data_IF_709089955574
#
_entry.id   IF_709089955574
#
_cell.length_a   1.000
_cell.length_b   1.000
_cell.length_c   1.000
_cell.angle_alpha   90.00
_cell.angle_beta   90.00
_cell.angle_gamma   90.00
#
_symmetry.space_group_name_H-M   'P 1'
#
loop_
_entity.id
_entity.type
_entity.pdbx_description
1 polymer ?
#
# COMPACT_ATOMS: atom_id res chain seq x y z
N UNK A 1 17.37 -37.07 27.25
CA UNK A 1 17.94 -37.88 28.63
C UNK A 1 18.46 -39.14 27.65
N UNK A 2 17.44 -39.79 27.02
CA UNK A 2 18.31 -41.18 26.45
C UNK A 2 19.66 -41.45 26.64
N UNK A 3 20.29 -40.75 25.77
CA UNK A 3 21.22 -40.97 25.32
C UNK A 3 22.55 -40.98 25.95
N UNK A 4 22.26 -40.44 27.10
CA UNK A 4 23.74 -40.68 28.17
C UNK A 4 23.42 -41.75 29.12
N UNK A 5 22.03 -41.98 29.24
CA UNK A 5 22.14 -43.01 30.32
C UNK A 5 22.39 -44.54 29.30
N UNK A 6 22.20 -44.70 28.22
CA UNK A 6 22.62 -45.59 27.62
C UNK A 6 24.08 -45.83 26.97
N UNK A 7 24.50 -44.54 27.33
CA UNK A 7 26.17 -44.44 27.10
C UNK A 7 26.96 -45.67 28.91
N UNK A 8 26.43 -44.67 30.18
CA UNK A 8 26.50 -45.13 30.61
C UNK A 8 26.17 -46.87 31.22
N UNK A 9 25.08 -47.05 30.76
CA UNK A 9 24.98 -48.32 31.07
C UNK A 9 26.09 -49.28 30.10
N UNK A 10 26.27 -48.94 28.76
CA UNK A 10 27.52 -49.53 27.76
C UNK A 10 28.69 -49.80 28.48
N UNK A 11 29.46 -48.55 29.21
CA UNK A 11 30.11 -48.40 29.95
C UNK A 11 30.72 -49.40 30.86
N UNK A 12 29.13 -48.99 32.06
CA UNK A 12 29.22 -50.41 32.94
C UNK A 12 29.54 -51.77 32.84
N UNK A 13 28.70 -52.56 31.40
CA UNK A 13 28.77 -53.46 30.66
C UNK A 13 30.22 -54.15 30.60
N UNK A 14 30.97 -53.48 29.39
CA UNK A 14 32.26 -53.17 28.83
C UNK A 14 33.05 -53.73 30.54
N UNK A 15 33.24 -52.86 31.17
CA UNK A 15 33.90 -53.00 32.62
C UNK A 15 33.89 -54.11 32.99
N UNK A 16 32.32 -54.35 33.36
CA UNK A 16 32.18 -55.73 34.05
C UNK A 16 33.05 -57.41 32.66
N UNK A 17 32.52 -57.05 31.71
CA UNK A 17 33.39 -57.82 30.69
C UNK A 17 34.70 -58.09 30.52
N UNK A 18 35.59 -56.60 31.04
CA UNK A 18 36.42 -57.17 31.17
C UNK A 18 37.16 -57.85 32.61
N UNK A 19 36.61 -57.52 33.55
CA UNK A 19 37.12 -58.08 34.97
C UNK A 19 36.35 -59.40 34.80
N UNK A 20 35.66 -59.88 34.35
CA UNK A 20 35.56 -61.48 34.32
C UNK A 20 35.76 -61.96 33.61
N UNK A 21 36.50 -61.16 32.02
CA UNK A 21 37.95 -61.96 31.56
C UNK A 21 39.20 -62.29 32.29
N UNK A 22 39.67 -61.04 33.01
CA UNK A 22 40.98 -60.99 34.15
C UNK A 22 40.54 -62.04 35.15
N UNK A 23 39.25 -62.59 35.73
CA UNK A 23 39.30 -63.31 37.19
C UNK A 23 39.39 -64.47 36.40
N UNK A 24 39.01 -65.40 35.00
CA UNK A 24 39.14 -66.31 33.67
C UNK A 24 40.29 -66.48 33.90
N UNK A 25 41.19 -65.36 33.24
CA UNK A 25 42.50 -65.73 33.16
C UNK A 25 43.58 -65.90 34.37
N UNK A 26 42.80 -65.03 35.57
CA UNK A 26 44.05 -65.96 36.28
C UNK A 26 43.29 -67.08 37.08
N UNK A 27 42.11 -67.42 36.81
CA UNK A 27 41.52 -69.17 37.90
C UNK A 27 42.51 -70.07 36.92
N UNK A 28 42.32 -69.74 35.45
CA UNK A 28 42.17 -71.19 34.74
C UNK A 28 44.00 -70.96 33.66
N UNK A 29 44.23 -69.65 33.49
CA UNK A 29 45.52 -69.24 33.11
C UNK A 29 45.69 -69.59 31.39
N UNK A 30 46.31 -70.02 30.31
CA UNK A 30 46.04 -70.15 29.34
C UNK A 30 45.93 -71.82 28.86
N UNK A 31 45.10 -72.00 29.61
CA UNK A 31 44.14 -73.99 29.23
C UNK A 31 42.95 -74.02 28.24
N UNK A 32 42.80 -74.94 28.41
CA UNK A 32 41.72 -75.36 26.88
C UNK A 32 40.23 -74.77 27.14
N UNK A 33 40.21 -74.92 28.97
CA UNK A 33 38.67 -74.45 29.59
C UNK A 33 38.81 -72.71 29.56
N UNK A 34 39.93 -72.08 29.28
CA UNK A 34 39.70 -70.61 29.49
C UNK A 34 39.38 -70.70 28.06
N UNK A 35 40.11 -70.73 26.75
CA UNK A 35 39.86 -70.43 25.45
C UNK A 35 38.30 -71.18 25.10
N UNK A 36 37.67 -72.17 25.64
CA UNK A 36 35.84 -72.06 25.81
C UNK A 36 35.06 -71.42 26.13
N UNK A 37 35.52 -71.04 27.44
CA UNK A 37 35.11 -69.75 28.34
C UNK A 37 34.68 -68.57 27.38
N UNK A 38 35.96 -67.83 27.31
CA UNK A 38 35.95 -66.76 26.44
C UNK A 38 35.25 -66.85 24.96
N UNK A 39 35.29 -68.09 24.35
CA UNK A 39 34.82 -68.21 22.86
C UNK A 39 33.06 -68.15 23.48
N UNK A 40 32.78 -68.81 24.03
CA UNK A 40 31.39 -68.62 24.67
C UNK A 40 30.76 -67.54 24.49
N UNK A 41 31.57 -66.60 25.75
CA UNK A 41 31.19 -65.37 25.96
C UNK A 41 31.04 -64.32 24.72
N UNK A 42 32.33 -64.59 23.95
CA UNK A 42 32.55 -63.72 22.38
C UNK A 42 31.64 -63.72 21.85
N UNK A 43 31.19 -64.69 21.40
CA UNK A 43 29.25 -65.30 20.81
C UNK A 43 28.73 -64.80 21.52
N UNK A 44 28.02 -65.13 22.84
CA UNK A 44 27.03 -64.12 23.57
C UNK A 44 26.95 -63.05 23.28
N UNK A 45 28.25 -62.20 23.12
CA UNK A 45 28.45 -60.76 23.11
C UNK A 45 28.03 -60.31 21.55
N UNK A 46 28.74 -61.17 20.62
CA UNK A 46 28.34 -60.71 19.36
C UNK A 46 27.02 -60.94 19.05
N UNK A 47 26.27 -61.99 19.43
CA UNK A 47 24.65 -62.60 19.02
C UNK A 47 23.78 -60.91 19.86
N UNK A 48 24.04 -60.69 20.95
CA UNK A 48 23.37 -60.06 21.28
C UNK A 48 24.11 -58.12 21.18
N UNK A 49 24.90 -58.03 20.83
CA UNK A 49 24.55 -56.63 19.67
C UNK A 49 23.87 -56.56 18.46
N UNK A 50 24.11 -58.08 17.82
CA UNK A 50 23.65 -58.09 16.42
C UNK A 50 21.78 -57.79 16.84
N UNK A 51 21.52 -58.41 18.00
CA UNK A 51 19.98 -58.53 18.15
C UNK A 51 19.73 -56.87 18.24
N UNK A 52 20.17 -56.21 19.15
CA UNK A 52 19.81 -55.31 19.64
C UNK A 52 20.42 -54.17 18.60
N UNK A 53 21.19 -54.49 17.52
CA UNK A 53 21.33 -53.27 16.30
C UNK A 53 20.03 -53.87 15.11
N UNK A 54 19.51 -54.90 15.11
CA UNK A 54 18.45 -55.39 14.20
C UNK A 54 17.10 -54.74 15.20
N UNK A 55 17.42 -54.91 15.78
CA UNK A 55 15.65 -54.04 16.74
C UNK A 55 15.69 -52.41 16.65
N UNK A 56 17.07 -52.04 16.44
CA UNK A 56 17.17 -50.37 16.56
C UNK A 56 16.52 -50.23 15.01
N UNK A 57 17.29 -50.99 14.53
CA UNK A 57 16.89 -50.67 12.70
C UNK A 57 15.53 -50.85 12.31
N UNK A 58 15.16 -51.94 13.11
CA UNK A 58 13.35 -52.52 12.87
C UNK A 58 12.84 -51.22 13.25
N UNK A 59 13.25 -50.58 14.69
CA UNK A 59 12.19 -49.58 15.16
C UNK A 59 12.54 -48.32 14.72
N UNK A 60 13.61 -47.99 13.98
CA UNK A 60 13.76 -46.61 13.24
C UNK A 60 13.12 -46.92 12.19
N UNK A 61 12.69 -47.91 11.42
CA UNK A 61 11.81 -48.35 9.94
C UNK A 61 10.54 -47.70 10.83
N UNK A 62 10.08 -48.84 11.48
CA UNK A 62 8.85 -48.69 11.98
C UNK A 62 8.27 -46.89 12.24
N UNK A 63 9.35 -45.92 12.86
CA UNK A 63 9.13 -44.99 13.26
C UNK A 63 8.95 -44.08 12.03
N UNK A 64 10.18 -44.30 11.00
CA UNK A 64 9.65 -43.70 9.55
C UNK A 64 8.40 -43.79 8.89
N UNK A 65 8.07 -45.05 9.15
CA UNK A 65 6.87 -45.32 8.10
C UNK A 65 5.61 -44.81 9.19
N UNK A 66 5.58 -44.95 10.16
CA UNK A 66 4.83 -43.91 10.94
C UNK A 66 4.42 -42.92 10.91
N UNK A 67 5.85 -41.88 10.53
CA UNK A 67 5.92 -40.48 10.37
C UNK A 67 5.92 -40.02 8.59
N UNK A 68 5.99 -40.75 7.64
CA UNK A 68 5.28 -41.17 6.57
C UNK A 68 3.76 -41.13 6.56
N UNK A 69 3.02 -42.38 7.20
CA UNK A 69 1.59 -42.11 7.16
C UNK A 69 0.96 -40.73 7.40
N UNK A 70 1.60 -40.10 8.77
CA UNK A 70 1.16 -39.21 9.13
C UNK A 70 1.33 -38.29 8.21
N UNK A 71 2.33 -37.78 7.48
CA UNK A 71 2.31 -36.52 6.56
C UNK A 71 1.93 -36.81 5.40
N UNK A 72 1.41 -38.08 5.44
CA UNK A 72 0.16 -37.90 3.94
C UNK A 72 -1.56 -37.96 4.65
N UNK A 73 -1.27 -38.16 5.44
CA UNK A 73 -2.77 -38.44 6.40
C UNK A 73 -2.90 -36.49 6.52
N UNK A 74 -1.89 -36.06 7.68
CA UNK A 74 -1.79 -34.82 7.80
C UNK A 74 -1.94 -33.59 6.66
N UNK A 75 -0.81 -34.00 5.67
CA UNK A 75 -1.03 -33.89 4.35
C UNK A 75 -2.40 -33.62 3.46
N UNK A 76 -3.08 -34.02 3.26
CA UNK A 76 -4.46 -34.61 2.84
C UNK A 76 -5.34 -33.35 3.71
N UNK A 77 -5.58 -33.69 4.75
CA UNK A 77 -6.46 -32.52 5.89
C UNK A 77 -5.70 -31.11 5.22
N UNK A 78 -4.75 -31.15 5.54
CA UNK A 78 -4.42 -29.84 5.16
C UNK A 78 -4.39 -29.16 4.32
N UNK A 79 -4.20 -29.52 2.67
CA UNK A 79 -4.78 -29.44 1.87
C UNK A 79 -6.83 -28.64 1.32
N UNK A 80 -7.13 -30.38 1.84
CA UNK A 80 -8.73 -29.67 1.63
C UNK A 80 -9.45 -28.99 2.88
N UNK A 81 -8.55 -28.76 4.07
CA UNK A 81 -9.03 -27.58 4.97
C UNK A 81 -8.44 -26.14 4.41
N UNK A 82 -7.07 -26.16 3.56
CA UNK A 82 -6.45 -25.00 2.80
C UNK A 82 -7.77 -24.35 1.96
N UNK A 83 -8.11 -25.56 1.26
CA UNK A 83 -8.77 -25.24 0.11
C UNK A 83 -10.18 -25.18 0.32
N UNK A 84 -10.87 -25.00 1.33
CA UNK A 84 -11.67 -25.11 1.92
C UNK A 84 -12.06 -23.28 2.16
N UNK A 85 -10.85 -23.30 3.24
CA UNK A 85 -10.65 -21.80 3.50
C UNK A 85 -10.28 -20.63 3.46
N UNK A 86 -9.28 -20.87 2.15
CA UNK A 86 -9.09 -20.03 0.84
C UNK A 86 -10.87 -19.83 0.25
N UNK A 87 -11.59 -20.77 -0.32
CA UNK A 87 -12.87 -20.55 -0.84
C UNK A 87 -14.05 -19.82 0.02
N UNK A 88 -13.98 -19.90 1.36
CA UNK A 88 -14.77 -19.00 2.53
C UNK A 88 -14.25 -17.47 2.72
N UNK A 89 -12.81 -17.63 2.37
CA UNK A 89 -12.04 -16.22 2.80
C UNK A 89 -12.68 -15.48 1.33
N UNK A 90 -12.63 -16.02 0.11
CA UNK A 90 -13.24 -15.54 -0.94
C UNK A 90 -14.29 -15.35 -1.18
N UNK A 91 -15.65 -15.95 -1.04
CA UNK A 91 -16.84 -15.62 -0.47
C UNK A 91 -16.81 -14.39 0.65
N UNK A 92 -15.68 -14.05 1.48
CA UNK A 92 -16.19 -13.27 2.52
C UNK A 92 -15.63 -12.14 2.32
N UNK A 93 -15.06 -11.92 0.88
CA UNK A 93 -14.51 -11.28 0.07
C UNK A 93 -13.45 -10.34 0.99
N UNK A 94 -12.49 -11.25 1.64
CA UNK A 94 -10.82 -11.19 2.34
C UNK A 94 -10.22 -11.43 1.47
N UNK A 95 -9.10 -10.74 1.03
CA UNK A 95 -7.98 -10.79 0.50
C UNK A 95 -7.26 -12.17 0.59
N UNK A 96 -7.09 -12.58 -0.94
CA UNK A 96 -6.57 -14.35 -1.05
C UNK A 96 -5.05 -13.99 -0.98
N UNK A 97 -4.22 -15.07 -1.30
CA UNK A 97 -3.04 -15.08 -1.11
C UNK A 97 -2.35 -15.79 -2.54
N UNK A 98 -1.90 -15.41 -3.31
CA UNK A 98 -1.76 -15.78 -4.92
C UNK A 98 -0.29 -16.66 -4.58
N UNK A 99 0.44 -17.21 -5.84
CA UNK A 99 1.96 -17.71 -5.98
C UNK A 99 2.54 -16.64 -6.69
N UNK A 100 3.79 -17.14 -7.00
CA UNK A 100 4.16 -15.47 -8.01
C UNK A 100 4.16 -16.48 -9.29
N UNK A 101 3.96 -17.65 -9.71
CA UNK A 101 3.68 -18.18 -10.85
C UNK A 101 2.35 -18.07 -11.50
N UNK A 102 1.08 -17.75 -10.14
CA UNK A 102 0.34 -17.54 -10.89
C UNK A 102 -0.35 -16.21 -10.95
N UNK A 103 0.52 -15.09 -10.53
CA UNK A 103 0.69 -13.33 -11.03
C UNK A 103 1.25 -13.79 -11.98
N UNK A 104 2.48 -14.31 -12.53
CA UNK A 104 3.17 -14.32 -13.57
C UNK A 104 2.32 -14.87 -14.99
N UNK A 105 1.86 -15.78 -15.10
CA UNK A 105 0.53 -16.44 -15.63
C UNK A 105 -0.30 -15.64 -16.09
N UNK A 106 -0.99 -14.77 -14.90
CA UNK A 106 -2.27 -13.55 -15.03
C UNK A 106 -2.11 -12.63 -15.66
N UNK A 107 -0.31 -12.32 -15.78
CA UNK A 107 0.10 -10.45 -16.26
C UNK A 107 1.00 -11.14 -17.40
N UNK A 108 0.95 -12.22 -17.93
CA UNK A 108 1.89 -12.32 -19.62
C UNK A 108 3.40 -12.39 -18.64
N UNK A 109 3.91 -12.62 -17.90
CA UNK A 109 5.02 -12.49 -17.33
C UNK A 109 5.36 -10.91 -16.91
N UNK A 110 4.72 -10.33 -16.63
CA UNK A 110 4.69 -8.84 -16.39
C UNK A 110 4.93 -8.15 -17.68
N UNK A 111 4.50 -8.45 -18.35
CA UNK A 111 4.64 -7.90 -19.72
C UNK A 111 4.22 -6.19 -20.10
N UNK A 112 2.49 -6.63 -19.32
CA UNK A 112 1.58 -5.43 -19.48
C UNK A 112 1.40 -4.08 -18.44
N UNK A 113 2.82 -3.29 -18.54
CA UNK A 113 2.55 -1.93 -17.50
C UNK A 113 1.32 -1.49 -17.78
N UNK A 114 0.84 -1.24 -17.00
CA UNK A 114 -0.48 0.08 -16.93
C UNK A 114 -0.16 1.03 -16.31
N UNK A 115 0.91 1.41 -15.40
CA UNK A 115 1.44 2.77 -15.17
C UNK A 115 2.74 1.97 -13.92
N UNK A 116 3.42 3.26 -14.03
CA UNK A 116 5.03 3.11 -13.16
C UNK A 116 4.90 4.22 -12.33
N UNK A 117 5.04 4.49 -11.13
CA UNK A 117 5.49 5.46 -9.91
C UNK A 117 6.16 5.16 -8.70
N UNK A 118 6.18 5.85 -8.47
CA UNK A 118 7.22 6.31 -6.89
C UNK A 118 6.86 5.04 -6.04
N UNK A 119 5.52 4.48 -5.66
CA UNK A 119 4.78 3.21 -4.95
C UNK A 119 5.28 2.05 -5.71
N UNK A 120 5.90 1.90 -7.30
CA UNK A 120 6.03 0.85 -7.53
C UNK A 120 5.39 0.81 -9.05
N UNK A 121 5.58 -0.44 -9.82
CA UNK A 121 4.95 -0.73 -11.24
C UNK A 121 3.84 -1.67 -11.02
N UNK A 122 2.49 -1.02 -11.66
CA UNK A 122 1.40 -1.79 -12.27
C UNK A 122 1.43 -2.17 -13.32
N UNK A 123 1.01 -4.18 -13.62
CA UNK A 123 0.44 -4.41 -14.45
C UNK A 123 -0.72 -4.64 -14.17
N UNK A 124 -0.92 -5.09 -16.01
CA UNK A 124 -2.55 -5.47 -16.26
C UNK A 124 -2.93 -6.67 -16.53
N UNK A 125 -3.50 -7.93 -15.53
CA UNK A 125 -3.52 -9.03 -16.04
C UNK A 125 -4.96 -9.80 -15.62
N UNK A 126 -5.22 -10.95 -16.20
CA UNK A 126 -6.57 -12.14 -15.90
C UNK A 126 -6.26 -12.91 -15.19
N UNK A 127 -6.80 -13.57 -13.99
CA UNK A 127 -7.47 -14.53 -13.68
C UNK A 127 -7.21 -15.79 -14.09
N UNK A 128 -7.11 -16.72 -13.56
CA UNK A 128 -7.59 -18.26 -14.61
C UNK A 128 -9.59 -18.30 -14.33
N UNK A 129 -10.39 -17.63 -13.35
CA UNK A 129 -11.51 -17.37 -13.43
C UNK A 129 -12.02 -16.19 -14.15
N UNK A 130 -11.05 -15.40 -15.17
CA UNK A 130 -11.52 -14.44 -16.37
C UNK A 130 -11.56 -13.11 -15.36
N UNK A 131 -11.42 -12.75 -14.27
CA UNK A 131 -11.51 -11.58 -13.26
C UNK A 131 -10.47 -10.83 -14.05
N UNK A 132 -10.73 -9.29 -14.64
CA UNK A 132 -9.44 -8.59 -14.88
C UNK A 132 -9.01 -8.23 -13.58
N UNK A 133 -7.43 -8.34 -13.53
CA UNK A 133 -6.91 -7.37 -12.33
C UNK A 133 -5.94 -6.38 -12.37
N UNK A 134 -5.03 -5.54 -11.23
CA UNK A 134 -4.08 -5.13 -11.35
C UNK A 134 -3.15 -5.42 -10.55
N UNK A 135 -2.09 -5.75 -10.63
CA UNK A 135 -0.99 -6.44 -9.91
C UNK A 135 0.50 -5.23 -9.76
N UNK A 136 0.21 -4.52 -8.59
CA UNK A 136 0.89 -3.46 -8.51
C UNK A 136 1.76 -4.01 -7.48
N UNK A 137 3.47 -4.29 -8.11
CA UNK A 137 4.25 -4.57 -7.49
C UNK A 137 5.10 -3.62 -7.29
N UNK A 138 5.61 -3.47 -5.89
CA UNK A 138 6.32 -2.80 -4.76
C UNK A 138 7.47 -3.01 -4.75
N UNK A 139 8.14 -1.87 -5.37
CA UNK A 139 9.76 -1.80 -5.37
C UNK A 139 10.66 -1.21 -4.82
N UNK A 140 11.56 -1.97 -4.44
CA UNK A 140 12.47 -0.88 -3.65
C UNK A 140 12.72 -1.31 -1.88
N UNK A 141 13.84 -1.07 -0.94
CA UNK A 141 14.40 -1.98 -0.40
C UNK A 141 13.62 -1.82 0.88
N UNK A 142 13.97 -0.78 2.17
CA UNK A 142 13.36 -0.34 3.39
C UNK A 142 12.01 -0.13 3.81
N UNK A 143 11.27 0.68 2.88
CA UNK A 143 10.06 1.28 2.62
C UNK A 143 8.64 0.17 2.02
N UNK A 144 9.55 -0.70 1.33
CA UNK A 144 8.39 -1.56 0.65
C UNK A 144 7.59 -2.29 1.64
N UNK A 145 8.52 -2.77 2.47
CA UNK A 145 7.56 -3.93 3.63
C UNK A 145 6.26 -2.81 4.61
N UNK A 146 6.94 -1.53 5.01
CA UNK A 146 6.18 -0.78 5.81
C UNK A 146 4.99 -0.11 5.34
N UNK A 147 4.82 0.07 3.83
CA UNK A 147 4.14 0.07 2.42
C UNK A 147 3.02 -0.93 2.62
N UNK A 148 3.93 -1.91 2.17
CA UNK A 148 2.87 -3.09 1.83
C UNK A 148 2.03 -3.81 3.44
N UNK A 149 2.49 -3.46 4.26
CA UNK A 149 1.88 -3.59 5.92
C UNK A 149 0.63 -2.90 6.03
N UNK A 150 1.19 -1.51 5.66
CA UNK A 150 0.29 -0.21 5.82
C UNK A 150 -0.76 -0.41 4.80
N UNK A 151 -1.02 -0.82 3.33
CA UNK A 151 -1.99 -1.24 2.80
C UNK A 151 -2.76 -2.55 2.92
N UNK A 152 -2.02 -3.26 3.14
CA UNK A 152 -2.83 -4.65 3.51
C UNK A 152 -3.45 -4.11 4.60
N UNK A 153 -2.99 -3.94 5.88
CA UNK A 153 -4.16 -3.43 7.10
C UNK A 153 -4.62 -2.46 6.94
N UNK A 154 -5.03 -1.65 5.72
CA UNK A 154 -5.88 -0.14 5.71
C UNK A 154 -7.20 -1.10 5.14
N UNK A 155 -6.72 -2.09 4.17
CA UNK A 155 -7.84 -1.90 3.00
C UNK A 155 -7.96 -3.69 2.84
N UNK A 156 -7.57 -3.77 3.77
CA UNK A 156 -7.65 -5.98 3.77
C UNK A 156 -8.67 -6.23 4.25
N UNK A 157 -9.27 -5.62 4.98
CA UNK A 157 -10.73 -5.38 5.91
C UNK A 157 -11.99 -4.19 5.84
N UNK A 158 -11.70 -3.61 4.69
CA UNK A 158 -12.46 -2.34 4.60
C UNK A 158 -12.98 -2.54 2.95
N UNK A 159 -14.92 -2.42 2.99
CA UNK A 159 -15.63 -3.15 2.14
C UNK A 159 -16.42 -1.59 1.33
N UNK A 160 -16.16 -0.89 0.58
CA UNK A 160 -16.94 0.13 -0.13
C UNK A 160 -16.61 0.23 -1.44
N UNK A 161 -18.36 0.50 -2.04
CA UNK A 161 -18.20 0.90 -2.81
C UNK A 161 -17.58 1.63 -3.68
N UNK A 162 -17.16 3.02 -3.07
CA UNK A 162 -16.20 4.05 -3.74
C UNK A 162 -14.47 4.02 -3.29
N UNK A 163 -14.11 2.64 -2.82
CA UNK A 163 -12.81 2.14 -2.75
C UNK A 163 -12.98 1.08 -3.76
N UNK A 164 -11.36 1.35 -4.41
CA UNK A 164 -10.37 -0.01 -4.86
C UNK A 164 -10.52 -1.07 -4.49
N UNK A 165 -11.07 -2.21 -4.77
CA UNK A 165 -11.02 -3.85 -3.64
C UNK A 165 -9.46 -4.63 -4.08
N UNK A 166 -9.09 -4.93 -2.89
CA UNK A 166 -7.92 -5.71 -3.37
C UNK A 166 -8.16 -6.94 -2.87
N UNK A 167 -8.23 -7.72 -4.34
CA UNK A 167 -8.60 -8.98 -4.18
C UNK A 167 -7.60 -9.87 -3.59
N UNK A 168 -6.26 -9.29 -3.27
CA UNK A 168 -5.00 -10.60 -2.56
C UNK A 168 -3.82 -10.11 -2.78
N UNK A 169 -2.86 -10.57 -2.82
CA UNK A 169 -1.51 -10.06 -2.25
C UNK A 169 -0.59 -11.27 -2.67
N UNK A 170 1.18 -11.26 -3.02
CA UNK A 170 1.86 -12.05 -2.73
C UNK A 170 3.12 -11.81 -2.35
N UNK A 171 3.72 -12.37 -1.59
CA UNK A 171 5.04 -12.13 -0.35
C UNK A 171 6.06 -14.03 -1.40
N UNK A 172 6.97 -12.68 -1.66
CA UNK A 172 8.44 -13.39 -2.32
C UNK A 172 9.28 -13.77 -1.28
N UNK A 173 9.59 -14.59 -0.50
CA UNK A 173 10.63 -14.59 0.42
C UNK A 173 12.07 -13.47 -0.20
N UNK A 174 12.11 -12.97 0.26
CA UNK A 174 13.51 -11.73 0.44
C UNK A 174 13.51 -11.77 -1.21
N UNK A 175 12.03 -10.93 -1.67
CA UNK A 175 11.77 -10.52 -3.11
C UNK A 175 10.78 -9.70 -3.15
N UNK A 176 10.26 -9.15 -3.99
CA UNK A 176 9.08 -8.38 -4.08
C UNK A 176 8.12 -8.18 -3.74
N UNK A 177 7.31 -7.71 -3.20
CA UNK A 177 6.05 -7.63 -2.49
C UNK A 177 4.78 -7.59 -3.62
N UNK A 178 3.45 -7.83 -4.12
CA UNK A 178 2.52 -7.64 -4.71
C UNK A 178 1.01 -7.67 -3.93
N UNK A 179 0.57 -6.27 -4.47
CA UNK A 179 -1.13 -6.15 -4.31
C UNK A 179 -1.93 -6.47 -5.68
N UNK A 180 -2.89 -7.17 -5.56
CA UNK A 180 -4.04 -7.78 -6.30
C UNK A 180 -5.14 -7.17 -6.24
N UNK A 181 -5.52 -6.05 -7.27
CA UNK A 181 -6.64 -5.26 -6.94
C UNK A 181 -7.60 -5.56 -8.59
N UNK A 182 -8.75 -5.28 -8.14
CA UNK A 182 -9.88 -5.17 -10.15
C UNK A 182 -9.69 -4.31 -10.43
N UNK A 183 -9.47 -4.56 -11.63
CA UNK A 183 -8.76 -3.64 -12.98
C UNK A 183 -9.82 -2.63 -12.61
N UNK A 184 -9.65 -1.15 -13.03
CA UNK A 184 -10.65 0.08 -13.55
C UNK A 184 -10.05 0.35 -14.90
N UNK A 185 -10.62 0.27 -15.96
CA UNK A 185 -10.38 0.30 -17.19
C UNK A 185 -10.26 1.62 -17.86
N UNK A 186 -10.92 2.71 -16.84
CA UNK A 186 -11.08 4.13 -17.34
C UNK A 186 -9.94 4.30 -16.62
N UNK A 187 -9.01 3.99 -15.96
CA UNK A 187 -7.99 4.36 -14.74
C UNK A 187 -7.97 5.27 -14.09
N UNK A 188 -7.26 6.24 -14.38
CA UNK A 188 -6.98 7.52 -13.43
C UNK A 188 -7.08 8.82 -13.43
N UNK A 189 -8.63 9.60 -12.76
CA UNK A 189 -8.58 10.95 -13.27
C UNK A 189 -8.33 11.85 -13.61
N UNK A 190 -7.13 11.84 -13.07
CA UNK A 190 -5.90 12.94 -13.44
C UNK A 190 -5.80 12.93 -15.37
N UNK A 191 -5.97 11.91 -15.97
CA UNK A 191 -6.26 11.61 -17.17
C UNK A 191 -7.44 11.96 -18.27
N UNK A 192 -8.38 12.41 -17.10
CA UNK A 192 -10.12 12.71 -17.29
C UNK A 192 -9.88 14.58 -17.24
N UNK A 193 -9.31 15.32 -16.49
CA UNK A 193 -9.25 16.43 -16.23
C UNK A 193 -8.19 17.28 -16.45
N UNK A 194 -7.20 16.67 -17.11
CA UNK A 194 -6.22 17.17 -17.38
C UNK A 194 -6.12 17.45 -19.02
N UNK A 195 -5.83 18.55 -19.47
CA UNK A 195 -5.31 18.13 -20.95
C UNK A 195 -4.13 17.98 -21.65
N UNK A 196 -4.56 17.24 -22.58
CA UNK A 196 -3.28 15.82 -22.82
C UNK A 196 -2.55 16.95 -23.49
N UNK A 197 -1.32 17.20 -24.04
CA UNK A 197 -0.07 17.97 -24.76
C UNK A 197 -0.64 17.42 -26.39
N UNK A 198 -1.41 16.93 -26.38
CA UNK A 198 -1.64 16.30 -28.03
C UNK A 198 -2.52 16.94 -29.06
N UNK A 199 -3.45 18.22 -28.31
CA UNK A 199 -4.29 18.68 -28.94
C UNK A 199 -5.67 18.15 -29.94
N UNK A 200 -5.35 16.78 -29.63
CA UNK A 200 -7.08 16.11 -30.41
C UNK A 200 -7.26 15.75 -29.56
N UNK A 201 -8.77 16.10 -29.79
CA UNK A 201 -9.85 15.26 -28.74
C UNK A 201 -10.12 14.14 -27.97
N UNK A 202 -9.06 14.37 -26.98
CA UNK A 202 -8.84 12.98 -25.50
C UNK A 202 -10.38 13.63 -25.09
N UNK A 203 -10.38 12.13 -24.10
CA UNK A 203 -11.68 12.08 -23.28
C UNK A 203 -11.50 13.10 -22.17
N UNK A 204 -12.64 13.60 -21.72
CA UNK A 204 -12.60 14.25 -20.90
C UNK A 204 -14.25 14.45 -19.91
N UNK A 205 -14.09 14.56 -18.79
CA UNK A 205 -15.57 14.36 -17.64
C UNK A 205 -16.12 15.55 -18.43
N UNK A 206 -17.61 15.79 -18.26
CA UNK A 206 -18.92 16.04 -18.44
C UNK A 206 -18.77 17.18 -17.15
N UNK A 207 -19.42 18.37 -16.91
CA UNK A 207 -19.19 18.77 -15.26
C UNK A 207 -20.30 18.11 -14.39
N UNK A 208 -21.12 17.18 -14.67
CA UNK A 208 -22.13 16.19 -14.17
C UNK A 208 -21.32 15.12 -13.75
N UNK A 209 -20.40 14.73 -14.89
CA UNK A 209 -19.39 13.39 -14.15
C UNK A 209 -18.26 13.85 -13.11
N UNK A 210 -17.78 15.11 -13.18
CA UNK A 210 -16.61 15.90 -12.32
C UNK A 210 -17.75 15.76 -11.08
N UNK A 211 -19.23 16.31 -10.58
CA UNK A 211 -19.40 16.58 -9.61
C UNK A 211 -20.08 15.31 -8.91
N UNK A 212 -20.51 14.24 -9.72
CA UNK A 212 -20.37 12.71 -9.72
C UNK A 212 -19.26 12.20 -8.47
N UNK A 213 -18.39 12.13 -9.91
CA UNK A 213 -17.23 11.44 -8.71
C UNK A 213 -16.16 12.35 -7.58
N UNK A 214 -16.92 13.77 -7.36
CA UNK A 214 -16.65 14.55 -5.99
C UNK A 214 -17.04 13.52 -5.15
N UNK A 215 -18.75 13.90 -5.19
CA UNK A 215 -19.23 13.17 -4.23
C UNK A 215 -19.03 11.79 -4.19
N UNK A 216 -18.74 10.71 -4.77
CA UNK A 216 -17.98 9.54 -4.65
C UNK A 216 -17.22 9.39 -3.85
N UNK A 217 -16.07 10.56 -3.95
CA UNK A 217 -14.88 10.33 -3.24
C UNK A 217 -14.97 10.93 -1.68
N UNK A 218 -16.25 12.20 -1.81
CA UNK A 218 -16.51 12.26 -0.62
C UNK A 218 -16.96 11.37 0.56
N UNK A 219 -17.97 10.71 -0.39
CA UNK A 219 -18.81 9.37 0.44
C UNK A 219 -17.26 8.47 0.90
N UNK A 220 -16.42 8.31 -0.12
CA UNK A 220 -15.51 6.82 0.14
C UNK A 220 -14.54 7.74 1.37
N UNK A 221 -14.29 8.44 1.79
CA UNK A 221 -13.05 9.38 2.40
C UNK A 221 -14.44 9.33 3.86
N UNK A 222 -15.22 9.90 3.91
CA UNK A 222 -16.03 9.80 5.15
C UNK A 222 -16.34 8.35 5.21
N UNK A 223 -16.38 7.34 4.43
CA UNK A 223 -16.54 5.69 5.09
C UNK A 223 -15.55 5.54 6.13
N UNK A 224 -14.22 5.82 5.68
CA UNK A 224 -13.17 5.86 5.81
C UNK A 224 -12.47 6.12 7.38
N UNK A 225 -12.98 7.45 7.76
CA UNK A 225 -12.76 8.30 9.07
C UNK A 225 -14.14 8.28 9.77
N UNK A 226 -14.71 7.81 9.56
CA UNK A 226 -16.00 7.48 10.24
C UNK A 226 -16.58 6.20 10.71
N UNK A 227 -16.49 5.38 9.72
CA UNK A 227 -17.40 3.90 9.77
C UNK A 227 -16.91 2.88 10.10
N UNK A 228 -15.14 3.01 9.57
CA UNK A 228 -14.20 2.01 9.72
C UNK A 228 -14.08 1.64 11.16
N UNK A 229 -13.89 0.48 11.45
CA UNK A 229 -13.40 -0.30 12.85
C UNK A 229 -12.64 0.85 13.33
N UNK A 230 -11.32 1.15 13.18
CA UNK A 230 -10.53 1.79 13.26
C UNK A 230 -10.40 2.82 12.09
N UNK A 231 -9.90 4.02 12.40
CA UNK A 231 -10.35 5.41 11.44
C UNK A 231 -9.02 5.06 10.70
N UNK A 232 -9.24 4.96 9.33
CA UNK A 232 -8.48 5.45 8.21
C UNK A 232 -7.89 6.62 7.61
N UNK A 233 -6.78 6.91 7.66
CA UNK A 233 -6.43 8.47 7.06
C UNK A 233 -5.54 8.13 5.88
N UNK A 234 -6.03 8.51 4.77
CA UNK A 234 -5.42 7.80 3.52
C UNK A 234 -4.24 8.50 3.37
N UNK A 235 -3.94 9.77 3.62
CA UNK A 235 -2.44 10.63 3.36
C UNK A 235 -2.03 10.76 1.93
N UNK A 236 -2.27 10.11 1.14
CA UNK A 236 -2.01 10.56 -0.40
C UNK A 236 -3.47 10.50 -1.33
N UNK A 237 -4.34 11.60 -1.01
CA UNK A 237 -5.89 12.38 -1.76
C UNK A 237 -5.29 12.88 -2.96
N UNK A 238 -4.94 12.37 -4.28
CA UNK A 238 -4.80 13.10 -5.36
C UNK A 238 -5.27 12.25 -6.80
N UNK A 239 -5.67 13.00 -7.47
CA UNK A 239 -6.54 12.89 -8.97
C UNK A 239 -5.86 11.03 -9.56
N UNK A 240 -4.70 11.34 -9.39
CA UNK A 240 -3.91 9.73 -9.55
C UNK A 240 -3.85 8.21 -9.04
N UNK A 241 -4.78 8.98 -7.92
CA UNK A 241 -5.10 7.49 -6.87
C UNK A 241 -6.66 7.58 -6.73
N UNK A 242 -7.31 8.40 -7.61
CA UNK A 242 -8.71 8.12 -7.29
C UNK A 242 -9.19 7.69 -8.91
N UNK A 243 -9.30 6.52 -9.24
CA UNK A 243 -9.54 5.52 -10.02
C UNK A 243 -11.33 5.52 -10.80
N UNK A 244 -11.49 5.31 -11.96
CA UNK A 244 -12.64 5.30 -12.41
C UNK A 244 -13.39 4.14 -12.95
N UNK A 245 -14.46 3.97 -12.64
CA UNK A 245 -15.32 2.40 -12.91
C UNK A 245 -15.51 2.58 -14.31
N UNK A 246 -16.16 1.59 -14.81
CA UNK A 246 -17.28 1.37 -16.25
C UNK A 246 -18.17 2.17 -16.37
N UNK A 247 -18.79 2.89 -15.12
CA UNK A 247 -19.90 4.11 -15.26
C UNK A 247 -19.10 5.42 -15.21
N UNK A 248 -17.64 5.57 -14.70
CA UNK A 248 -17.07 7.06 -14.78
C UNK A 248 -17.21 7.41 -12.65
N UNK A 249 -18.17 6.41 -11.95
CA UNK A 249 -17.88 6.70 -10.39
C UNK A 249 -16.30 6.64 -10.35
N UNK A 250 -16.11 7.88 -9.19
CA UNK A 250 -14.84 7.76 -8.52
C UNK A 250 -14.55 6.61 -7.42
N UNK A 251 -13.15 6.07 -7.13
CA UNK A 251 -12.93 4.97 -6.42
C UNK A 251 -11.80 5.02 -6.15
N UNK A 252 -11.42 5.72 -5.02
CA UNK A 252 -10.57 6.03 -4.06
C UNK A 252 -9.19 4.44 -3.91
N UNK A 253 -7.71 4.53 -4.36
CA UNK A 253 -6.90 4.12 -4.42
C UNK A 253 -5.59 4.31 -3.84
N UNK A 254 -4.69 2.96 -3.91
CA UNK A 254 -3.32 3.06 -3.20
C UNK A 254 -3.14 3.83 -1.42
N UNK A 255 -3.40 2.90 -0.51
CA UNK A 255 -3.10 2.77 0.35
C UNK A 255 -2.23 2.84 1.04
N UNK A 256 -1.04 3.12 0.33
CA UNK A 256 0.45 2.66 0.95
C UNK A 256 1.41 3.76 1.74
N UNK A 257 1.06 4.81 2.09
CA UNK A 257 1.06 5.87 2.75
C UNK A 257 -0.14 5.60 4.37
N UNK A 258 -1.08 5.49 3.96
CA UNK A 258 -2.23 5.29 5.08
C UNK A 258 -1.80 4.78 6.27
N UNK A 259 -2.62 5.59 7.48
CA UNK A 259 -2.40 5.33 8.77
C UNK A 259 -3.64 4.91 9.41
N UNK A 260 -3.49 4.18 10.33
CA UNK A 260 -4.68 3.19 11.14
C UNK A 260 -4.70 3.72 12.02
N UNK A 261 -5.44 4.61 12.68
CA UNK A 261 -5.76 5.44 13.91
C UNK A 261 -6.65 4.91 15.21
N UNK A 262 -6.33 4.81 16.38
CA UNK A 262 -7.40 4.38 17.19
C UNK A 262 -8.25 5.30 17.58
N UNK A 263 -9.22 4.63 18.37
CA UNK A 263 -10.31 5.38 18.93
C UNK A 263 -9.78 6.72 19.78
N UNK A 264 -8.58 6.70 20.80
CA UNK A 264 -8.06 7.75 21.58
C UNK A 264 -6.87 8.27 20.82
N UNK A 265 -6.57 8.20 19.94
CA UNK A 265 -6.00 9.12 19.10
C UNK A 265 -6.45 9.97 18.36
N UNK A 266 -5.43 11.35 18.69
CA UNK A 266 -6.30 12.69 18.35
C UNK A 266 -5.27 12.94 16.92
N UNK A 267 -3.82 12.37 17.07
CA UNK A 267 -3.15 12.32 15.82
C UNK A 267 -1.97 11.12 15.74
N UNK A 268 -1.81 11.02 14.73
CA UNK A 268 -0.65 10.38 13.93
C UNK A 268 0.77 11.41 13.88
N UNK A 269 2.32 10.85 14.68
CA UNK A 269 3.17 11.55 13.87
C UNK A 269 4.20 10.47 13.01
N UNK A 270 3.95 11.05 11.82
CA UNK A 270 4.43 10.17 10.52
C UNK A 270 5.83 11.28 10.04
N UNK A 271 7.02 10.76 9.32
CA UNK A 271 7.40 11.70 8.41
C UNK A 271 6.69 12.20 7.02
N UNK A 272 7.10 13.68 6.84
CA UNK A 272 6.41 13.99 5.83
C UNK A 272 6.29 13.30 4.93
N UNK A 273 5.48 12.79 3.95
CA UNK A 273 5.49 11.83 2.76
C UNK A 273 4.71 12.33 2.07
N UNK A 274 4.26 11.99 0.86
CA UNK A 274 3.23 12.55 0.01
C UNK A 274 3.44 13.30 -1.19
N UNK A 275 2.43 14.01 -2.12
CA UNK A 275 2.69 14.44 -2.91
C UNK A 275 2.31 16.38 -3.12
N UNK A 276 3.94 16.85 -3.48
CA UNK A 276 3.81 18.39 -3.63
C UNK A 276 2.75 19.03 -4.10
N UNK A 277 1.73 19.57 -3.39
CA UNK A 277 0.86 20.25 -4.13
C UNK A 277 -0.47 20.03 -3.32
N UNK A 278 -0.73 19.16 -2.51
CA UNK A 278 -1.85 18.00 -1.93
C UNK A 278 -1.77 18.45 -0.23
N UNK A 279 -0.37 18.30 0.11
CA UNK A 279 0.07 18.12 1.66
C UNK A 279 -0.32 19.13 2.13
N UNK A 280 -1.20 18.69 3.40
CA UNK A 280 -1.81 19.88 4.62
C UNK A 280 -0.74 20.58 5.38
N UNK A 281 -1.08 21.96 5.65
CA UNK A 281 -0.10 22.83 6.53
C UNK A 281 0.52 22.23 7.55
N UNK A 282 -0.35 21.57 8.43
CA UNK A 282 0.04 20.93 9.78
C UNK A 282 1.06 19.80 9.57
N UNK A 283 0.67 19.02 8.20
CA UNK A 283 1.74 17.85 8.09
C UNK A 283 3.38 18.41 7.83
N UNK A 284 3.27 19.93 6.46
CA UNK A 284 4.57 20.14 6.58
C UNK A 284 5.23 20.68 7.93
N UNK A 285 4.13 21.30 8.84
CA UNK A 285 4.69 22.15 10.18
C UNK A 285 5.40 21.09 10.91
N UNK A 286 5.21 19.44 10.60
CA UNK A 286 5.54 18.61 11.87
C UNK A 286 4.27 18.42 13.03
N UNK A 287 3.21 19.15 12.70
CA UNK A 287 2.54 19.01 13.99
C UNK A 287 1.71 17.92 13.70
N UNK A 288 1.79 16.98 12.90
CA UNK A 288 1.11 15.81 12.95
C UNK A 288 -0.07 15.93 12.15
N UNK A 289 -0.46 14.31 11.97
CA UNK A 289 -1.59 14.08 11.01
C UNK A 289 -2.84 13.65 11.30
N UNK A 290 -3.79 13.84 11.24
CA UNK A 290 -5.35 13.39 11.01
C UNK A 290 -6.41 13.43 10.09
N UNK A 291 -7.45 12.79 10.07
CA UNK A 291 -8.55 12.87 9.19
C UNK A 291 -8.61 13.90 8.34
N UNK A 292 -8.33 15.31 9.09
CA UNK A 292 -8.71 16.78 8.85
C UNK A 292 -7.11 17.01 7.44
N UNK A 293 -6.16 16.51 6.92
CA UNK A 293 -5.11 16.27 6.59
C UNK A 293 -5.61 15.60 5.20
N UNK A 294 -6.62 14.70 4.65
CA UNK A 294 -7.34 14.03 3.45
C UNK A 294 -8.41 15.32 3.38
N UNK A 295 -9.05 15.98 4.12
CA UNK A 295 -9.64 16.73 4.01
C UNK A 295 -9.21 17.89 2.84
N UNK A 296 -8.08 18.41 3.85
CA UNK A 296 -7.29 19.37 2.81
C UNK A 296 -7.03 19.28 1.32
N UNK A 297 -6.15 17.56 1.60
CA UNK A 297 -6.12 17.21 -0.17
C UNK A 297 -7.59 17.04 -0.79
N UNK A 298 -7.96 16.70 -0.54
CA UNK A 298 -9.67 16.57 -1.36
C UNK A 298 -9.72 17.93 -1.79
N UNK A 299 -9.35 18.77 -1.02
CA UNK A 299 -10.12 20.41 -1.72
C UNK A 299 -9.18 20.33 -2.50
N UNK A 300 -8.41 20.60 -2.40
CA UNK A 300 -7.00 20.60 -4.22
C UNK A 300 -7.49 19.81 -4.70
N UNK A 301 -7.98 18.66 -5.03
CA UNK A 301 -8.43 17.45 -5.65
C UNK A 301 -9.78 18.33 -6.08
N UNK A 302 -10.52 18.97 -5.67
CA UNK A 302 -11.98 19.41 -6.08
C UNK A 302 -11.52 21.23 -7.02
N UNK A 303 -10.65 21.65 -6.42
CA UNK A 303 -10.33 23.00 -6.61
C UNK A 303 -9.63 22.13 -8.86
N UNK A 304 -8.64 21.30 -8.81
CA UNK A 304 -8.40 20.33 -10.00
C UNK A 304 -9.89 20.47 -10.79
N UNK A 305 -10.36 19.66 -10.15
CA UNK A 305 -11.70 19.69 -10.66
C UNK A 305 -12.28 20.55 -11.85
N UNK A 306 -12.30 21.75 -11.03
CA UNK A 306 -13.63 22.76 -11.62
C UNK A 306 -12.63 23.62 -12.29
N UNK A 307 -11.15 23.49 -12.38
CA UNK A 307 -9.96 24.59 -13.10
C UNK A 307 -9.41 23.62 -14.44
N UNK A 308 -9.41 22.14 -14.01
CA UNK A 308 -9.01 21.44 -15.07
C UNK A 308 -7.56 21.95 -15.41
N UNK A 309 -7.33 21.81 -14.38
CA UNK A 309 -5.53 22.49 -14.23
C UNK A 309 -5.21 22.11 -12.82
N UNK A 310 -3.58 21.90 -12.96
CA UNK A 310 -2.95 21.88 -11.61
C UNK A 310 -3.14 22.54 -10.69
N UNK A 311 -2.93 22.19 -9.57
CA UNK A 311 -3.00 23.61 -7.90
C UNK A 311 -1.40 24.18 -8.15
N UNK A 312 -0.64 23.43 -8.42
CA UNK A 312 1.01 24.17 -8.41
C UNK A 312 1.42 23.80 -10.06
N UNK A 313 1.48 24.97 -10.57
CA UNK A 313 2.41 24.88 -11.77
C UNK A 313 3.86 26.17 -11.77
N UNK A 314 5.02 25.56 -12.31
CA UNK A 314 6.09 26.27 -12.89
C UNK A 314 5.69 27.32 -13.93
N UNK A 315 5.80 28.28 -13.79
CA UNK A 315 5.11 29.08 -14.86
C UNK A 315 6.88 30.19 -15.18
N UNK A 316 7.22 29.28 -16.52
CA UNK A 316 8.38 30.47 -17.01
C UNK A 316 7.68 31.82 -17.62
N UNK A 317 8.43 32.67 -16.99
CA UNK A 317 8.28 34.37 -17.79
C UNK A 317 8.52 34.24 -18.95
N UNK A 318 8.22 34.70 -20.24
CA UNK A 318 8.75 34.39 -21.34
C UNK A 318 9.17 36.23 -21.30
N UNK A 319 10.74 36.23 -21.19
CA UNK A 319 11.79 36.95 -21.19
C UNK A 319 13.51 37.08 -21.75
N UNK A 320 13.75 37.96 -22.01
CA UNK A 320 15.44 37.81 -21.29
C UNK A 320 15.71 38.07 -20.14
N UNK A 321 15.90 36.63 -19.46
CA UNK A 321 16.52 36.87 -18.17
C UNK A 321 15.27 36.17 -17.28
N UNK A 322 14.48 35.58 -17.96
CA UNK A 322 12.84 34.96 -17.28
C UNK A 322 13.20 33.97 -16.15
N UNK A 323 12.38 34.59 -14.70
CA UNK A 323 12.47 33.91 -13.49
C UNK A 323 11.41 33.02 -13.30
N UNK A 324 11.51 31.92 -13.21
CA UNK A 324 10.54 30.89 -12.74
C UNK A 324 9.89 30.96 -12.01
N UNK A 325 8.66 30.96 -12.14
CA UNK A 325 7.48 31.38 -10.78
C UNK A 325 6.74 30.65 -10.61
N UNK A 326 6.15 29.68 -9.24
CA UNK A 326 5.32 28.96 -9.13
C UNK A 326 4.07 29.94 -9.00
N UNK A 327 2.76 29.60 -9.55
CA UNK A 327 1.71 29.39 -9.96
C UNK A 327 0.79 28.93 -9.13
N UNK A 328 0.22 29.26 -8.29
CA UNK A 328 -0.45 28.33 -7.22
C UNK A 328 -2.54 28.91 -7.07
N UNK A 329 -2.93 28.31 -7.87
CA UNK A 329 -4.31 28.04 -8.52
C UNK A 329 -5.31 28.19 -6.97
N UNK A 330 -5.08 27.53 -6.06
CA UNK A 330 -6.12 27.60 -5.04
C UNK A 330 -6.40 29.50 -4.82
N UNK A 331 -5.43 29.77 -4.75
CA UNK A 331 -5.24 31.49 -4.66
C UNK A 331 -6.27 32.26 -5.51
N UNK A 332 -5.85 31.95 -6.75
CA UNK A 332 -6.77 32.30 -7.60
C UNK A 332 -8.05 31.78 -7.67
N UNK A 333 -8.60 30.73 -7.05
CA UNK A 333 -10.02 30.53 -7.22
C UNK A 333 -10.86 30.91 -5.87
N UNK A 334 -9.61 31.40 -4.57
CA UNK A 334 -9.96 32.05 -3.49
C UNK A 334 -10.57 33.59 -3.35
N UNK A 335 -9.63 34.34 -4.53
CA UNK A 335 -9.62 35.74 -4.65
C UNK A 335 -11.20 35.74 -5.74
N UNK A 336 -11.33 34.52 -7.05
CA UNK A 336 -12.22 34.88 -7.60
C UNK A 336 -13.59 34.36 -7.12
N UNK A 337 -13.63 33.71 -5.84
CA UNK A 337 -14.72 33.43 -4.90
C UNK A 337 -15.66 34.60 -4.12
N UNK A 338 -14.51 35.02 -3.81
CA UNK A 338 -14.90 36.73 -3.06
C UNK A 338 -15.30 37.40 -3.70
N UNK A 339 -14.76 37.44 -5.24
CA UNK A 339 -15.35 38.94 -6.38
C UNK A 339 -16.60 38.40 -6.56
N UNK A 340 -17.08 37.01 -5.97
CA UNK A 340 -18.46 36.52 -6.65
C UNK A 340 -17.78 36.12 -8.40
N UNK A 341 -16.87 35.61 -8.75
CA UNK A 341 -16.65 35.44 -10.03
C UNK A 341 -15.77 34.05 -10.56
N UNK A 342 -16.20 33.33 -9.61
CA UNK A 342 -16.07 31.98 -9.79
C UNK A 342 -15.93 31.29 -11.19
N UNK A 343 -17.10 31.51 -12.35
CA UNK A 343 -16.82 31.25 -13.66
C UNK A 343 -15.71 31.40 -14.24
N UNK A 344 -14.79 32.73 -13.82
CA UNK A 344 -13.45 32.92 -14.70
C UNK A 344 -12.45 32.13 -14.35
N UNK A 345 -12.65 31.07 -13.54
CA UNK A 345 -11.67 29.93 -12.89
C UNK A 345 -12.23 28.44 -13.35
N UNK A 346 -13.13 28.44 -13.84
CA UNK A 346 -13.39 27.20 -14.52
C UNK A 346 -12.83 26.76 -15.52
N UNK A 347 -13.03 25.44 -15.98
CA UNK A 347 -12.11 24.63 -17.02
C UNK A 347 -12.87 25.31 -18.49
N UNK A 348 -12.22 26.05 -18.98
CA UNK A 348 -12.65 26.10 -20.22
C UNK A 348 -13.38 25.25 -21.14
N UNK A 349 -12.88 23.98 -21.35
CA UNK A 349 -13.50 23.28 -21.94
C UNK A 349 -15.39 22.30 -21.43
N UNK A 350 -15.70 22.89 -19.96
CA UNK A 350 -16.88 23.22 -19.55
C UNK A 350 -17.28 24.32 -19.85
N UNK A 351 -16.69 25.74 -20.17
CA UNK A 351 -17.28 26.98 -20.64
C UNK A 351 -18.01 26.61 -22.16
N UNK A 352 -16.80 26.31 -22.70
CA UNK A 352 -17.46 26.02 -23.75
C UNK A 352 -18.30 25.47 -24.40
N UNK A 353 -18.44 24.19 -23.43
CA UNK A 353 -19.91 23.24 -23.92
C UNK A 353 -20.85 23.91 -23.55
N UNK A 354 -20.90 25.02 -22.37
CA UNK A 354 -22.64 25.37 -21.59
C UNK A 354 -22.83 25.04 -20.51
N UNK A 355 -21.83 23.44 -19.87
CA UNK A 355 -22.17 22.71 -19.02
C UNK A 355 -22.34 23.57 -17.65
N UNK A 356 -21.09 24.32 -17.73
CA UNK A 356 -20.55 25.01 -15.99
C UNK A 356 -21.79 26.54 -15.88
N UNK A 357 -22.33 26.63 -17.38
CA UNK A 357 -23.12 28.33 -17.17
C UNK A 357 -24.65 27.05 -16.65
N UNK A 358 -24.74 25.95 -17.31
CA UNK A 358 -26.33 25.43 -17.19
C UNK A 358 -26.18 25.09 -15.34
N UNK A 359 -24.96 24.65 -15.10
CA UNK A 359 -24.87 24.62 -13.22
C UNK A 359 -24.05 25.66 -12.49
N UNK A 360 -24.41 26.72 -12.56
CA UNK A 360 -23.57 28.05 -11.93
C UNK A 360 -23.53 27.84 -10.55
N UNK A 361 -24.95 26.80 -9.99
CA UNK A 361 -24.85 26.90 -8.85
C UNK A 361 -24.03 25.65 -8.30
N UNK A 362 -24.24 24.96 -8.70
CA UNK A 362 -23.13 23.82 -8.48
C UNK A 362 -21.91 23.94 -8.76
N UNK A 363 -21.20 24.58 -9.77
CA UNK A 363 -19.82 25.08 -9.49
C UNK A 363 -19.33 26.16 -8.48
N UNK A 364 -20.34 26.99 -8.37
CA UNK A 364 -20.19 28.19 -6.74
C UNK A 364 -20.24 27.05 -5.77
N UNK A 365 -20.93 26.03 -5.41
CA UNK A 365 -20.98 25.18 -4.20
C UNK A 365 -19.60 24.64 -4.44
N UNK A 366 -19.16 23.88 -5.59
CA UNK A 366 -18.02 22.88 -5.60
C UNK A 366 -16.55 23.87 -5.08
N UNK A 367 -16.82 25.18 -5.63
CA UNK A 367 -15.88 26.10 -5.15
C UNK A 367 -15.44 26.66 -3.57
N UNK A 368 -16.49 26.81 -3.26
CA UNK A 368 -16.66 26.79 -1.67
C UNK A 368 -16.60 25.82 -0.65
N UNK A 369 -16.93 24.73 -1.41
CA UNK A 369 -16.68 23.19 -0.31
C UNK A 369 -14.90 23.02 -0.26
N UNK A 370 -14.10 23.33 -1.63
CA UNK A 370 -13.25 22.64 -1.95
C UNK A 370 -12.25 24.27 -0.91
N UNK A 371 -12.75 25.66 -1.14
CA UNK A 371 -12.45 26.38 -0.24
C UNK A 371 -12.43 26.00 1.37
N UNK A 372 -13.72 25.36 1.62
CA UNK A 372 -13.48 25.23 3.45
C UNK A 372 -13.01 24.27 3.50
N UNK A 373 -12.34 22.97 2.73
CA UNK A 373 -11.78 21.82 3.11
C UNK A 373 -9.94 22.27 2.84
N UNK A 374 -9.85 23.10 2.11
CA UNK A 374 -8.64 23.82 2.34
C UNK A 374 -7.81 25.10 3.01
N UNK A 375 -8.77 24.86 4.41
CA UNK A 375 -8.59 25.94 5.66
C UNK A 375 -7.26 25.50 5.74
N UNK A 376 -6.25 26.95 6.15
CA UNK A 376 -5.41 26.37 7.27
C UNK A 376 -5.37 25.37 8.14
N UNK A 377 -6.41 26.23 8.86
CA UNK A 377 -6.27 25.40 10.54
C UNK A 377 -7.05 24.20 10.39
N UNK A 378 -6.33 23.27 10.66
CA UNK A 378 -7.20 21.60 10.50
C UNK A 378 -8.55 21.58 11.48
N UNK A 379 -8.60 22.62 12.03
CA UNK A 379 -9.96 22.79 13.33
C UNK A 379 -11.17 23.23 11.91
N UNK A 380 -10.94 24.43 11.86
CA UNK A 380 -11.80 24.86 10.72
C UNK A 380 -12.42 24.31 9.36
N UNK A 381 -11.89 22.91 9.00
CA UNK A 381 -12.57 22.14 7.94
C UNK A 381 -13.10 21.25 8.08
N UNK A 382 -14.28 21.25 7.47
CA UNK A 382 -15.09 20.35 7.81
C UNK A 382 -14.87 18.79 8.18
N UNK A 383 -16.04 17.97 8.51
CA UNK A 383 -15.79 16.69 8.28
C UNK A 383 -16.07 16.37 7.25
N UNK A 384 -15.66 14.97 6.72
CA UNK A 384 -16.22 14.35 5.20
C UNK A 384 -17.44 14.03 5.07
N UNK A 385 -18.21 13.53 6.22
CA UNK A 385 -19.74 13.68 6.49
C UNK A 385 -20.49 14.62 6.21
N UNK A 386 -20.05 15.79 6.55
CA UNK A 386 -20.09 17.23 6.44
C UNK A 386 -20.01 17.84 5.01
N UNK A 387 -19.32 17.27 4.51
CA UNK A 387 -18.69 17.82 2.84
C UNK A 387 -19.51 16.86 1.89
N UNK A 388 -20.21 15.94 2.31
CA UNK A 388 -21.41 14.96 1.48
C UNK A 388 -22.71 15.94 1.95
N UNK A 389 -22.49 16.07 2.84
CA UNK A 389 -24.07 16.96 3.14
C UNK A 389 -23.89 17.96 2.04
N UNK A 390 -22.65 19.08 2.44
CA UNK A 390 -22.59 20.14 1.86
C UNK A 390 -23.17 20.10 -0.30
N UNK A 391 -22.27 19.19 -0.34
CA UNK A 391 -22.44 18.86 -1.98
C UNK A 391 -23.22 18.33 -2.47
N UNK A 392 -24.26 17.58 -1.58
CA UNK A 392 -26.08 17.15 -2.06
C UNK A 392 -26.77 17.69 -1.70
N UNK A 393 -26.92 18.56 -0.88
CA UNK A 393 -28.07 19.60 -0.75
C UNK A 393 -28.33 20.01 -2.14
N UNK A 394 -29.78 19.36 -2.00
CA UNK A 394 -30.37 19.52 -2.84
C UNK A 394 -32.07 20.83 -3.02
N UNK A 395 -31.89 21.92 -3.24
CA UNK A 395 -33.07 22.57 -3.76
C UNK A 395 -33.37 23.69 -2.56
N UNK A 396 -32.79 24.69 -3.38
CA UNK A 396 -32.87 25.54 -1.70
C UNK A 396 -32.81 26.65 -0.73
N UNK A 397 -32.13 25.08 -0.06
CA UNK A 397 -31.45 25.10 1.12
C UNK A 397 -29.91 26.05 1.32
N UNK A 398 -29.92 27.09 1.40
CA UNK A 398 -28.73 27.66 1.87
C UNK A 398 -27.38 27.21 0.74
N UNK A 399 -27.42 28.49 -0.28
CA UNK A 399 -25.80 28.22 -0.84
C UNK A 399 -24.89 28.14 0.34
N UNK A 400 -23.62 27.10 -0.01
CA UNK A 400 -22.91 26.96 0.65
C UNK A 400 -22.16 28.35 1.19
N UNK A 401 -21.90 28.86 1.97
CA UNK A 401 -21.17 30.15 2.25
C UNK A 401 -19.85 30.54 2.08
N UNK A 402 -19.23 31.34 1.79
CA UNK A 402 -17.97 31.32 1.58
C UNK A 402 -17.14 31.42 2.69
N UNK A 403 -15.91 30.49 2.83
CA UNK A 403 -15.42 30.01 3.60
C UNK A 403 -14.96 31.53 4.33
N UNK A 404 -14.03 31.81 5.57
CA UNK A 404 -13.52 32.74 5.50
C UNK A 404 -12.15 32.98 5.15
N UNK A 405 -11.24 33.92 4.40
CA UNK A 405 -10.25 34.01 4.02
C UNK A 405 -9.17 33.35 4.85
N UNK A 406 -7.89 32.61 4.32
CA UNK A 406 -6.84 31.87 4.24
C UNK A 406 -5.74 32.63 4.35
N UNK A 407 -4.84 32.74 5.42
CA UNK A 407 -3.68 32.86 5.07
C UNK A 407 -2.82 32.40 3.87
N UNK A 408 -3.02 31.02 3.23
CA UNK A 408 -2.44 30.61 2.47
C UNK A 408 -1.03 30.18 2.57
N UNK A 409 -0.50 29.72 3.76
CA UNK A 409 0.90 29.76 4.10
C UNK A 409 1.94 28.96 3.12
N UNK A 410 0.91 27.94 2.51
CA UNK A 410 1.67 27.53 1.11
C UNK A 410 2.14 28.32 0.24
N UNK A 411 1.76 29.11 0.12
CA UNK A 411 2.25 30.38 -0.99
C UNK A 411 3.35 31.22 0.08
N UNK A 412 3.69 31.52 1.19
CA UNK A 412 4.72 32.29 1.38
C UNK A 412 6.07 31.09 1.55
N UNK A 413 5.39 29.67 1.62
CA UNK A 413 6.53 28.75 1.84
C UNK A 413 7.22 28.33 -0.18
N UNK A 414 6.21 28.67 -0.84
CA UNK A 414 6.66 28.65 -2.32
C UNK A 414 7.39 29.77 -2.49
N UNK A 415 7.67 30.49 -2.33
CA UNK A 415 7.96 32.03 -1.82
C UNK A 415 9.50 32.21 -1.48
N UNK A 416 9.60 31.39 -0.46
CA UNK A 416 11.14 31.10 0.19
C UNK A 416 12.10 30.23 -0.93
N UNK A 417 11.59 29.45 -1.78
CA UNK A 417 12.34 28.48 -2.58
C UNK A 417 11.40 28.71 -4.11
N UNK A 418 12.34 30.31 -5.08
CA UNK A 418 11.19 29.70 -6.31
C UNK A 418 11.98 28.83 -7.29
N UNK A 419 13.25 28.36 -7.47
CA UNK A 419 13.96 27.43 -7.77
C UNK A 419 13.67 26.16 -8.01
N UNK A 420 13.51 25.40 -6.60
CA UNK A 420 13.40 23.81 -6.03
C UNK A 420 12.25 23.81 -5.68
N UNK A 421 11.43 24.41 -5.45
CA UNK A 421 9.45 24.28 -4.95
C UNK A 421 10.13 24.56 -3.47
N UNK A 422 8.77 24.58 -2.96
CA UNK A 422 9.19 24.29 -1.23
C UNK A 422 10.03 23.63 -0.18
N UNK A 423 10.02 22.20 -0.92
CA UNK A 423 10.54 21.15 -0.19
C UNK A 423 11.98 20.69 -1.46
N UNK A 424 12.37 21.42 -2.02
CA UNK A 424 13.87 20.74 -2.91
C UNK A 424 13.45 19.94 -3.61
N UNK A 425 12.03 19.39 -4.10
CA UNK A 425 11.63 18.11 -4.84
C UNK A 425 12.00 18.91 -6.26
N UNK A 426 12.64 18.30 -7.21
CA UNK A 426 12.41 18.34 -8.56
C UNK A 426 11.51 18.49 -9.30
N UNK A 427 11.03 19.26 -10.30
CA UNK A 427 9.64 19.70 -10.72
C UNK A 427 9.30 18.11 -11.58
N UNK A 428 7.79 18.08 -11.27
CA UNK A 428 7.32 17.20 -11.93
C UNK A 428 7.54 17.13 -13.31
N UNK A 429 7.84 15.63 -13.85
CA UNK A 429 8.37 16.03 -15.61
C UNK A 429 6.79 15.77 -16.03
N UNK A 430 7.26 17.10 -16.95
CA UNK A 430 6.27 17.04 -18.09
C UNK A 430 6.12 16.01 -18.88
N UNK A 431 4.78 15.85 -19.17
CA UNK A 431 4.74 13.95 -20.37
C UNK A 431 5.09 14.89 -21.75
N UNK A 432 6.24 14.92 -22.03
CA UNK A 432 6.57 15.60 -23.67
C UNK A 432 7.76 16.06 -24.02
N UNK A 433 9.56 15.01 -23.95
CA UNK A 433 10.32 15.58 -24.52
C UNK A 433 11.13 13.84 -24.28
N UNK A 434 10.60 13.42 -25.60
CA UNK A 434 11.80 12.45 -26.14
C UNK A 434 13.09 13.01 -26.38
N UNK A 435 13.70 12.76 -25.28
CA UNK A 435 15.03 13.17 -25.39
C UNK A 435 16.13 12.30 -24.98
N UNK A 436 16.78 11.18 -26.05
CA UNK A 436 17.74 10.11 -25.27
C UNK A 436 18.82 10.89 -24.78
N UNK A 437 18.79 10.24 -23.09
CA UNK A 437 20.21 10.07 -22.51
C UNK A 437 20.21 8.90 -21.36
N UNK A 438 20.47 8.30 -21.56
CA UNK A 438 20.84 7.22 -20.15
C UNK A 438 21.41 8.06 -18.90
N UNK A 439 20.45 8.06 -18.13
CA UNK A 439 21.11 8.41 -16.56
C UNK A 439 20.48 7.88 -15.98
N UNK A 440 21.92 7.03 -14.74
CA UNK A 440 20.98 6.40 -13.75
C UNK A 440 20.61 6.90 -12.75
N UNK A 441 19.09 6.66 -12.79
CA UNK A 441 18.13 7.18 -11.81
C UNK A 441 18.38 6.48 -10.27
N UNK A 442 19.71 7.57 -9.28
CA UNK A 442 19.69 7.55 -8.15
C UNK A 442 18.11 7.74 -7.05
N UNK A 443 17.92 6.95 -6.74
CA UNK A 443 16.75 6.80 -5.85
C UNK A 443 17.10 7.72 -4.70
N UNK A 444 16.29 8.73 -4.44
CA UNK A 444 16.39 9.61 -3.72
C UNK A 444 15.63 9.72 -2.29
N UNK A 445 15.60 8.18 -1.54
CA UNK A 445 14.83 8.37 -0.83
C UNK A 445 15.63 9.07 0.59
N UNK A 446 15.41 10.31 0.84
CA UNK A 446 16.30 11.23 1.80
C UNK A 446 14.79 11.51 2.50
N UNK A 447 15.06 11.13 3.89
CA UNK A 447 14.46 11.31 5.03
C UNK A 447 14.83 13.10 5.25
N UNK A 448 14.42 14.16 4.92
CA UNK A 448 14.10 15.12 5.36
C UNK A 448 14.18 15.71 7.03
N UNK A 449 15.18 15.60 7.61
CA UNK A 449 15.12 16.00 9.04
C UNK A 449 14.99 17.60 8.74
N UNK A 450 14.02 18.12 9.49
CA UNK A 450 13.51 19.65 9.74
C UNK A 450 14.50 19.94 10.34
N UNK A 451 15.98 20.16 10.18
CA UNK A 451 17.13 20.64 10.90
C UNK A 451 17.53 22.32 10.94
N UNK A 452 16.54 23.04 9.94
CA UNK A 452 16.40 24.34 9.79
C UNK A 452 14.98 25.22 10.51
N UNK A 453 14.86 24.54 11.59
CA UNK A 453 13.85 25.42 12.60
C UNK A 453 14.16 25.53 14.24
N UNK A 454 15.66 24.95 14.40
CA UNK A 454 15.60 25.50 15.80
C UNK A 454 16.73 26.74 15.46
N UNK A 455 16.70 27.99 15.60
CA UNK A 455 17.06 29.03 15.61
C UNK A 455 16.59 30.00 16.50
N UNK A 456 16.30 29.39 17.92
CA UNK A 456 16.20 30.56 18.87
C UNK A 456 15.42 29.95 20.20
#
# INVERSE_FOLDING_TARGET
MESKTVKILAGVAAAVLVALELTLFLCFRLSRPFYLSTAVILSAVLAGTAAALLCHALGQRGRAERMARRRVVDGGEAVEVRVEYSYFRKVAGLPSRYSLEALAAATDDFRCVVGRGSSGTVFRGILDDGTAVAVKRIDGSEHVEKEFRAEVAAIGSVQHVGLVRLLGFCLVPHGPRFLVYEFMENGSLDKWIFPHAGGGGGRWLTWAQRYQVAVDVAKALAYLHHDCRAKVVHLDVKPENILLDDRLRGLVADFGLSALMGKEQSRVVTTVRGTTGYLAPEWLLGAGVTEKSDVYSYGMVLMEMLGGRRNLQLQANEGPGGTRRWSYFPQLVAERAREGRVMEVVDRRLVASGEAAADEAGVRRLAHVALWCAQEKAGARPTMARVVEMLEARGGAADVEPPPPSEMVVVDLLALDPAHGPFGLPPLAQPGSAGTAASSAMSVGESFALSYLSGR
#
